data_IF_961044404357
#
_entry.id   IF_961044404357
#
_cell.length_a   1.000
_cell.length_b   1.000
_cell.length_c   1.000
_cell.angle_alpha   90.00
_cell.angle_beta   90.00
_cell.angle_gamma   90.00
#
_symmetry.space_group_name_H-M   'P 1'
#
loop_
_entity.id
_entity.type
_entity.pdbx_description
1 polymer ?
#
# COMPACT_ATOMS: atom_id res chain seq x y z
N UNK A 1 1.08 -15.77 -22.47
CA UNK A 1 0.66 -14.77 -21.82
C UNK A 1 0.31 -13.50 -23.10
N UNK A 2 0.92 -13.49 -24.42
CA UNK A 2 -0.04 -12.33 -25.00
C UNK A 2 -1.29 -12.59 -25.56
N UNK A 3 -1.34 -13.62 -25.80
CA UNK A 3 -3.27 -14.10 -26.11
C UNK A 3 -4.02 -13.17 -25.14
N UNK A 4 -3.79 -13.31 -23.69
CA UNK A 4 -4.87 -12.63 -22.28
C UNK A 4 -4.86 -10.77 -22.45
N UNK A 5 -3.84 -10.66 -23.44
CA UNK A 5 -3.53 -8.73 -23.42
C UNK A 5 -3.95 -8.41 -24.81
N UNK A 6 -4.35 -9.18 -25.45
CA UNK A 6 -4.94 -9.13 -27.14
C UNK A 6 -6.20 -8.24 -27.04
N UNK A 7 -6.03 -7.29 -27.67
CA UNK A 7 -7.57 -6.16 -28.02
C UNK A 7 -7.94 -5.48 -26.79
N UNK A 8 -6.63 -5.38 -25.77
CA UNK A 8 -6.72 -4.44 -24.47
C UNK A 8 -6.36 -3.16 -24.59
N UNK A 9 -7.36 -2.21 -24.57
CA UNK A 9 -6.58 -0.57 -24.50
C UNK A 9 -6.23 -0.43 -23.30
N UNK A 10 -6.69 -0.85 -22.21
CA UNK A 10 -6.05 -0.65 -20.73
C UNK A 10 -5.55 -1.70 -20.02
N UNK A 11 -4.33 -2.23 -19.70
CA UNK A 11 -4.28 -3.03 -18.64
C UNK A 11 -4.16 -2.80 -16.69
N UNK A 12 -5.23 -3.28 -16.22
CA UNK A 12 -4.62 -3.46 -14.15
C UNK A 12 -3.41 -4.02 -14.40
N UNK A 13 -2.38 -4.29 -13.99
CA UNK A 13 -0.99 -5.02 -13.84
C UNK A 13 -1.09 -4.85 -12.01
N UNK A 14 -1.78 -5.65 -11.35
CA UNK A 14 -1.82 -5.71 -10.19
C UNK A 14 -0.12 -6.80 -9.66
N UNK A 15 0.81 -6.17 -8.82
CA UNK A 15 1.19 -6.59 -8.53
C UNK A 15 1.83 -8.29 -7.42
N UNK A 16 2.38 -9.27 -8.53
CA UNK A 16 2.83 -10.59 -7.86
C UNK A 16 3.03 -10.86 -6.73
N UNK A 17 1.81 -11.51 -4.80
CA UNK A 17 2.23 -11.65 -3.92
C UNK A 17 3.15 -12.47 -3.87
N UNK A 18 3.70 -13.13 -4.52
CA UNK A 18 5.01 -14.23 -4.21
C UNK A 18 6.20 -13.89 -3.56
N UNK A 19 6.35 -14.51 -2.71
CA UNK A 19 7.39 -14.17 -1.72
C UNK A 19 8.98 -14.34 -2.22
N UNK A 20 9.36 -15.24 -3.08
CA UNK A 20 10.57 -15.42 -4.12
C UNK A 20 10.81 -13.96 -4.89
N UNK A 21 11.58 -13.17 -4.67
CA UNK A 21 11.65 -11.73 -5.00
C UNK A 21 12.26 -12.40 -6.91
N UNK A 22 12.64 -12.88 -6.81
CA UNK A 22 13.59 -13.32 -7.98
C UNK A 22 12.51 -13.62 -9.57
N UNK A 23 11.50 -15.06 -8.96
CA UNK A 23 10.45 -15.16 -9.73
C UNK A 23 9.57 -14.03 -9.94
N UNK A 24 9.28 -13.36 -8.47
CA UNK A 24 8.65 -12.35 -8.75
C UNK A 24 8.67 -11.26 -9.96
N UNK A 25 10.07 -10.92 -10.09
CA UNK A 25 10.38 -10.35 -10.74
C UNK A 25 10.40 -10.58 -12.31
N UNK A 26 10.46 -12.00 -12.54
CA UNK A 26 10.39 -12.75 -13.92
C UNK A 26 8.95 -12.89 -14.31
N UNK A 27 7.75 -12.62 -13.34
CA UNK A 27 6.28 -12.80 -13.52
C UNK A 27 6.09 -11.38 -13.72
N UNK A 28 6.73 -10.11 -12.96
CA UNK A 28 6.26 -8.81 -13.46
C UNK A 28 6.67 -8.57 -15.02
N UNK A 29 8.24 -9.08 -15.36
CA UNK A 29 8.88 -9.02 -16.87
C UNK A 29 8.07 -9.75 -17.60
N UNK A 30 7.94 -11.08 -17.16
CA UNK A 30 6.84 -11.86 -18.62
C UNK A 30 5.48 -10.91 -18.47
N UNK A 31 4.71 -10.18 -17.83
CA UNK A 31 3.59 -9.34 -17.60
C UNK A 31 3.71 -8.29 -18.93
N UNK A 32 4.69 -7.23 -18.68
CA UNK A 32 5.19 -6.38 -19.23
C UNK A 32 5.32 -6.51 -20.82
N UNK A 33 6.55 -7.74 -20.85
CA UNK A 33 6.93 -7.74 -22.09
C UNK A 33 5.60 -8.68 -23.05
N UNK A 34 4.39 -9.51 -22.48
CA UNK A 34 3.61 -9.82 -23.10
C UNK A 34 2.38 -8.91 -23.19
N UNK A 35 2.20 -7.87 -22.43
CA UNK A 35 1.38 -6.46 -23.19
C UNK A 35 2.17 -5.98 -24.01
N UNK A 36 3.37 -5.27 -24.30
CA UNK A 36 4.02 -5.09 -25.14
C UNK A 36 4.16 -5.87 -26.56
N UNK A 37 4.35 -7.10 -26.47
CA UNK A 37 3.96 -7.63 -27.58
C UNK A 37 2.72 -7.42 -28.12
N UNK A 38 1.62 -7.72 -27.46
CA UNK A 38 0.28 -7.62 -27.52
C UNK A 38 -0.35 -6.38 -28.29
N UNK A 39 0.63 -5.14 -28.13
CA UNK A 39 0.29 -3.90 -28.07
C UNK A 39 -0.67 -3.05 -27.31
N UNK A 40 -0.61 -3.60 -26.23
CA UNK A 40 -1.59 -2.87 -25.23
C UNK A 40 -1.58 -1.28 -25.18
N UNK A 41 -3.16 -1.20 -25.09
CA UNK A 41 -2.43 0.77 -25.28
C UNK A 41 -1.99 1.53 -23.94
N UNK A 42 -2.07 0.63 -22.86
CA UNK A 42 -1.89 1.37 -21.57
C UNK A 42 -1.46 0.35 -20.55
N UNK A 43 -0.69 0.55 -19.57
CA UNK A 43 -0.30 -0.37 -18.03
C UNK A 43 -0.90 0.39 -17.06
N UNK A 44 -1.68 0.51 -16.23
CA UNK A 44 -1.55 0.66 -15.21
C UNK A 44 -1.28 -0.18 -14.07
N UNK A 45 -0.11 0.11 -12.96
CA UNK A 45 0.70 -0.49 -12.50
C UNK A 45 0.67 -0.44 -11.14
N UNK A 46 0.25 -1.51 -10.11
CA UNK A 46 0.14 -1.50 -8.58
C UNK A 46 1.57 -0.88 -7.88
N UNK A 47 2.56 -0.33 -7.66
CA UNK A 47 3.83 0.14 -7.30
C UNK A 47 3.76 0.13 -5.88
N UNK A 48 4.64 0.58 -4.95
CA UNK A 48 4.95 0.97 -3.43
C UNK A 48 5.06 2.42 -3.13
N UNK A 49 4.23 3.23 -2.35
CA UNK A 49 4.53 4.15 -2.18
C UNK A 49 6.19 4.50 -1.54
N UNK A 50 6.91 5.60 -2.59
CA UNK A 50 8.35 6.17 -2.44
C UNK A 50 9.20 5.38 -2.55
N UNK A 51 8.85 4.13 -3.30
CA UNK A 51 9.72 3.12 -3.53
C UNK A 51 11.70 3.28 -3.48
N UNK A 52 12.13 4.53 -3.88
CA UNK A 52 13.55 4.85 -4.01
C UNK A 52 14.05 5.09 -2.39
N UNK A 53 12.79 4.96 -1.52
CA UNK A 53 13.67 5.89 -0.23
C UNK A 53 13.31 4.34 0.60
N UNK A 54 12.83 3.03 0.03
CA UNK A 54 12.35 1.84 1.12
C UNK A 54 14.22 0.98 0.63
N UNK A 55 14.54 0.17 1.75
CA UNK A 55 15.59 -0.68 2.02
C UNK A 55 15.43 -2.08 1.62
N UNK A 56 13.98 -2.21 1.42
CA UNK A 56 13.53 -3.64 1.81
C UNK A 56 13.79 -4.48 0.11
N UNK A 57 14.14 -5.39 -0.26
CA UNK A 57 14.16 -5.98 -1.58
C UNK A 57 12.79 -5.68 -2.28
N UNK A 58 11.48 -5.63 -1.45
CA UNK A 58 10.36 -5.63 -2.47
C UNK A 58 10.29 -4.08 -3.15
N UNK A 59 11.44 -3.45 -2.30
CA UNK A 59 11.29 -1.40 -2.76
C UNK A 59 11.94 -1.61 -4.51
N UNK A 60 13.10 -2.72 -4.42
CA UNK A 60 14.18 -2.61 -5.29
C UNK A 60 13.50 -3.00 -7.00
N UNK A 61 12.42 -4.57 -6.42
CA UNK A 61 11.73 -5.02 -6.99
C UNK A 61 10.67 -3.89 -8.06
N UNK A 62 10.23 -3.21 -6.86
CA UNK A 62 8.90 -2.28 -7.80
C UNK A 62 9.80 -0.80 -8.67
N UNK A 63 10.42 -0.51 -7.72
CA UNK A 63 11.80 0.16 -9.15
C UNK A 63 11.78 -0.63 -9.99
N UNK A 64 12.64 -1.58 -10.24
CA UNK A 64 12.70 -2.12 -11.62
C UNK A 64 11.49 -2.52 -12.26
N UNK A 65 10.47 -3.08 -11.95
CA UNK A 65 9.35 -3.58 -12.49
C UNK A 65 8.94 -1.67 -13.09
N UNK A 66 8.93 -1.25 -12.76
CA UNK A 66 8.31 0.52 -13.15
C UNK A 66 9.64 0.94 -14.37
N UNK A 67 10.46 0.38 -14.52
CA UNK A 67 11.85 0.44 -15.27
C UNK A 67 11.52 0.06 -16.07
N UNK A 68 10.69 -1.49 -16.24
CA UNK A 68 10.45 -2.26 -17.46
C UNK A 68 9.53 -1.93 -17.70
N UNK A 69 8.29 -1.12 -17.34
CA UNK A 69 6.99 -0.33 -17.63
C UNK A 69 7.75 0.81 -18.63
N UNK A 70 8.48 1.46 -17.97
CA UNK A 70 8.70 2.48 -18.81
C UNK A 70 9.64 2.59 -20.13
N UNK A 71 10.48 1.26 -19.67
CA UNK A 71 11.02 0.63 -21.35
C UNK A 71 10.65 0.23 -22.28
N UNK A 72 9.26 -0.06 -22.02
CA UNK A 72 8.54 -1.03 -22.74
C UNK A 72 8.23 -0.42 -23.86
N UNK A 73 7.67 1.16 -24.06
CA UNK A 73 7.22 1.97 -25.09
C UNK A 73 5.47 2.24 -24.84
N UNK A 74 5.31 1.10 -23.86
CA UNK A 74 3.59 1.73 -23.85
C UNK A 74 3.23 2.81 -22.67
N UNK A 75 1.69 3.79 -22.84
CA UNK A 75 1.69 4.29 -22.25
C UNK A 75 1.14 4.27 -20.43
N UNK A 76 1.66 4.80 -19.93
CA UNK A 76 2.07 4.18 -18.06
C UNK A 76 0.92 5.30 -17.15
N UNK A 77 0.82 4.40 -16.12
CA UNK A 77 0.50 5.04 -15.02
C UNK A 77 0.73 4.41 -14.15
N UNK A 78 1.47 4.58 -12.83
CA UNK A 78 2.00 4.05 -11.90
C UNK A 78 1.45 4.47 -10.52
N UNK A 79 0.88 3.51 -9.80
CA UNK A 79 0.34 3.37 -8.45
C UNK A 79 1.44 3.56 -7.22
N UNK A 80 1.82 4.09 -6.88
CA UNK A 80 2.82 3.47 -6.01
C UNK A 80 1.66 3.55 -4.32
N UNK A 81 1.33 2.50 -3.79
CA UNK A 81 0.51 2.37 -2.96
C UNK A 81 1.22 2.21 -1.51
N UNK A 82 0.60 2.82 -0.69
CA UNK A 82 0.99 2.70 0.36
C UNK A 82 1.06 1.37 1.40
N UNK A 83 1.39 1.30 2.62
CA UNK A 83 1.18 -0.22 2.96
C UNK A 83 -0.14 -0.28 3.39
N UNK A 84 -1.25 -1.16 3.08
CA UNK A 84 -2.15 -1.48 3.69
C UNK A 84 -2.93 -1.04 5.36
N UNK A 85 -3.82 -0.89 5.73
CA UNK A 85 -4.30 -0.23 6.79
C UNK A 85 -4.52 -1.64 7.64
N UNK A 86 -4.69 -2.68 6.74
CA UNK A 86 -4.35 -4.01 7.43
C UNK A 86 -3.51 -4.24 8.12
N UNK A 87 -2.07 -3.65 8.41
CA UNK A 87 -0.71 -3.52 8.93
C UNK A 87 -1.22 -3.65 10.58
N UNK A 88 -2.76 -3.07 10.70
CA UNK A 88 -2.80 -2.98 12.34
C UNK A 88 -2.95 -4.51 12.62
N UNK A 89 -3.28 -5.64 12.35
CA UNK A 89 -3.19 -6.86 12.62
C UNK A 89 -2.31 -7.53 12.93
N UNK A 90 -0.93 -6.74 12.18
CA UNK A 90 0.66 -7.19 12.97
C UNK A 90 0.97 -6.34 14.21
N UNK A 91 -0.04 -5.01 14.31
CA UNK A 91 0.49 -4.47 15.47
C UNK A 91 -0.76 -5.14 17.01
N UNK A 92 -1.25 -5.97 16.72
CA UNK A 92 -1.99 -6.39 18.37
C UNK A 92 -3.23 -5.89 18.66
N UNK A 93 -3.76 -5.64 18.07
CA UNK A 93 -5.04 -4.54 17.80
C UNK A 93 -5.99 -5.84 18.73
N UNK A 94 -6.04 -6.77 18.33
CA UNK A 94 -7.01 -7.75 18.83
C UNK A 94 -6.88 -8.03 20.64
N UNK A 95 -5.06 -8.11 20.66
CA UNK A 95 -4.69 -8.23 21.59
C UNK A 95 -4.73 -7.18 23.31
N UNK A 96 -4.72 -6.02 22.26
CA UNK A 96 -5.26 -4.70 22.58
C UNK A 96 -6.61 -4.54 23.19
N UNK A 97 -7.59 -4.89 21.89
CA UNK A 97 -8.95 -4.70 22.35
C UNK A 97 -9.53 -5.42 23.27
N UNK A 98 -8.97 -6.66 23.84
CA UNK A 98 -9.19 -7.69 24.64
C UNK A 98 -8.21 -7.71 26.35
N UNK A 99 -7.19 -6.88 26.21
CA UNK A 99 -6.31 -6.34 27.36
C UNK A 99 -6.27 -5.34 27.43
N UNK A 100 -7.12 -4.42 26.89
CA UNK A 100 -6.43 -2.41 27.83
C UNK A 100 -5.56 -1.76 27.34
N UNK A 101 -4.41 -2.77 26.75
CA UNK A 101 -2.79 -2.27 26.48
C UNK A 101 -2.41 -2.58 25.58
N UNK A 102 -2.18 -1.28 23.82
CA UNK A 102 -1.52 -1.48 22.98
C UNK A 102 0.09 -2.15 23.22
N UNK A 103 0.85 -2.59 23.29
CA UNK A 103 2.30 -3.12 22.98
C UNK A 103 2.83 -3.16 22.07
N UNK A 104 3.58 -1.46 22.21
CA UNK A 104 4.84 -2.28 21.26
C UNK A 104 6.33 -2.21 21.37
N UNK A 105 7.42 -1.70 21.01
CA UNK A 105 8.89 -1.65 21.79
C UNK A 105 9.12 -0.53 21.85
N UNK A 106 9.92 0.38 22.06
CA UNK A 106 10.34 1.80 22.05
C UNK A 106 10.17 2.06 21.04
N UNK A 107 9.86 3.64 20.90
CA UNK A 107 10.40 3.79 19.02
C UNK A 107 9.27 4.99 18.59
N UNK A 108 9.77 5.59 17.59
CA UNK A 108 8.56 6.34 17.09
C UNK A 108 7.92 5.98 15.79
N UNK A 109 6.80 5.40 15.89
CA UNK A 109 6.10 4.32 15.13
C UNK A 109 4.94 5.14 14.11
N UNK A 110 5.34 5.76 13.07
CA UNK A 110 4.17 6.91 12.63
C UNK A 110 3.83 5.78 11.48
N UNK A 111 2.80 6.07 10.92
CA UNK A 111 1.90 5.63 9.55
C UNK A 111 1.33 5.57 8.83
N UNK A 112 1.36 6.01 7.55
CA UNK A 112 0.93 6.57 6.41
C UNK A 112 -0.22 5.70 5.40
N UNK A 113 -0.16 4.51 6.12
CA UNK A 113 -1.00 3.52 5.66
C UNK A 113 -2.88 3.46 4.97
N UNK A 114 -2.67 3.07 4.07
CA UNK A 114 -4.34 3.62 3.63
C UNK A 114 -4.99 2.40 3.52
N UNK A 115 -6.44 2.36 3.76
CA UNK A 115 -7.54 1.44 3.10
C UNK A 115 -7.03 0.83 2.04
N UNK A 116 -7.72 -0.84 1.31
CA UNK A 116 -7.69 -1.37 0.36
C UNK A 116 -8.79 -0.37 -0.56
N UNK A 117 -9.55 -0.39 0.26
CA UNK A 117 -11.11 0.17 -0.85
C UNK A 117 -10.57 1.50 -1.28
N UNK A 118 -9.70 2.16 -0.47
CA UNK A 118 -9.63 3.80 -1.06
C UNK A 118 -8.45 3.56 -2.12
N UNK A 119 -7.70 2.35 -2.08
CA UNK A 119 -5.97 2.58 -3.22
C UNK A 119 -7.04 1.54 -4.12
N UNK A 120 -8.59 0.88 -4.31
CA UNK A 120 -8.75 0.33 -5.70
C UNK A 120 -9.64 1.17 -5.96
N UNK A 121 -10.59 2.00 -5.21
CA UNK A 121 -11.49 3.78 -6.03
C UNK A 121 -10.57 4.36 -6.83
N UNK A 122 -8.70 4.84 -6.43
CA UNK A 122 -8.16 5.64 -6.92
C UNK A 122 -7.49 4.71 -8.16
N UNK A 123 -7.32 3.51 -8.10
CA UNK A 123 -7.06 2.71 -9.40
C UNK A 123 -8.46 2.43 -10.20
N UNK A 124 -9.64 2.74 -9.76
CA UNK A 124 -10.69 2.37 -10.66
C UNK A 124 -10.83 3.88 -11.48
N UNK A 125 -10.55 5.16 -10.69
CA UNK A 125 -10.43 6.16 -10.99
C UNK A 125 -9.28 6.36 -12.51
N UNK A 126 -8.27 6.05 -12.06
CA UNK A 126 -7.51 6.07 -13.52
C UNK A 126 -7.80 5.35 -14.42
N UNK A 127 -8.21 4.81 -14.38
CA UNK A 127 -8.83 3.31 -15.41
C UNK A 127 -9.71 3.97 -16.39
N UNK A 128 -10.67 4.63 -15.10
CA UNK A 128 -11.74 5.35 -16.15
C UNK A 128 -11.99 6.84 -16.63
N UNK A 129 -10.68 7.02 -16.25
CA UNK A 129 -10.86 9.28 -16.67
C UNK A 129 -9.51 9.14 -17.18
N UNK A 130 -9.35 10.83 -17.94
CA UNK A 130 -8.55 10.62 -18.64
C UNK A 130 -7.72 11.84 -17.84
N UNK A 131 -6.36 12.08 -18.40
CA UNK A 131 -5.07 12.86 -17.99
C UNK A 131 -3.97 12.08 -17.00
N UNK A 132 -4.27 10.82 -16.83
CA UNK A 132 -3.17 9.86 -15.70
C UNK A 132 -2.20 9.96 -16.70
N UNK A 133 -1.78 9.42 -17.80
CA UNK A 133 -0.88 9.35 -18.98
C UNK A 133 0.14 10.00 -18.35
N UNK A 134 1.66 8.94 -18.29
CA UNK A 134 2.98 9.34 -18.26
C UNK A 134 3.06 9.65 -16.47
N UNK A 135 1.74 9.68 -15.63
CA UNK A 135 1.66 9.55 -14.47
C UNK A 135 2.62 8.66 -13.17
N UNK A 136 2.91 9.19 -12.43
CA UNK A 136 3.29 8.50 -10.72
C UNK A 136 2.86 9.19 -9.83
N UNK A 137 1.84 8.36 -9.09
CA UNK A 137 1.09 8.82 -8.03
C UNK A 137 1.49 7.96 -6.36
N UNK A 138 2.13 9.31 -5.85
CA UNK A 138 1.92 8.60 -4.21
C UNK A 138 0.89 8.04 -3.58
N UNK A 139 0.21 7.07 -3.11
CA UNK A 139 -1.30 6.81 -2.43
C UNK A 139 -1.01 6.35 -1.32
N UNK A 140 -0.89 7.60 -0.01
CA UNK A 140 -0.57 7.27 1.21
C UNK A 140 -2.46 7.88 1.57
N UNK A 141 -2.29 7.68 3.15
CA UNK A 141 -3.18 8.51 3.67
C UNK A 141 -2.69 9.82 4.00
N UNK A 142 -4.01 10.85 3.97
CA UNK A 142 -3.91 12.10 3.97
C UNK A 142 -3.12 12.76 5.12
N UNK A 143 -3.16 12.13 6.19
CA UNK A 143 -2.69 12.29 7.20
C UNK A 143 -1.76 11.03 7.81
N UNK A 144 -0.97 10.79 8.29
CA UNK A 144 -0.27 10.22 9.14
C UNK A 144 -0.68 9.99 10.89
N UNK A 145 -0.69 8.42 11.12
CA UNK A 145 -0.89 8.46 12.66
C UNK A 145 0.15 7.73 13.26
N UNK A 146 0.05 7.27 14.45
CA UNK A 146 0.64 6.64 15.68
C UNK A 146 -0.08 5.63 16.24
N UNK A 147 0.92 4.41 17.17
CA UNK A 147 -0.40 3.59 17.80
C UNK A 147 -0.85 4.37 18.64
N UNK A 148 -0.50 5.53 19.37
CA UNK A 148 -1.25 6.48 19.93
C UNK A 148 -2.72 6.52 19.67
N UNK A 149 -2.74 6.74 18.29
CA UNK A 149 -4.10 7.12 17.49
C UNK A 149 -4.99 5.48 17.38
N UNK A 150 -4.40 4.78 17.56
CA UNK A 150 -4.76 3.68 16.97
C UNK A 150 -5.55 2.97 18.73
N UNK A 151 -4.41 3.21 19.28
CA UNK A 151 -5.24 2.79 21.23
C UNK A 151 -6.35 3.13 21.00
N UNK A 152 -6.69 4.92 20.83
CA UNK A 152 -7.33 5.86 20.98
C UNK A 152 -8.91 5.06 20.41
N UNK A 153 -8.42 4.95 18.73
CA UNK A 153 -10.02 4.39 18.14
C UNK A 153 -10.53 2.94 18.47
N UNK A 154 -9.48 1.92 19.31
CA UNK A 154 -9.76 1.00 20.06
C UNK A 154 -10.64 1.23 20.85
N UNK A 155 -10.28 2.14 22.09
CA UNK A 155 -11.37 2.97 23.27
C UNK A 155 -12.34 3.04 22.98
N UNK A 156 -12.24 3.91 21.46
CA UNK A 156 -13.55 5.05 21.37
C UNK A 156 -14.44 3.23 20.82
N UNK A 157 -13.66 2.68 19.96
CA UNK A 157 -14.78 1.24 19.43
C UNK A 157 -15.19 0.57 20.48
N UNK A 158 -14.47 0.25 21.49
CA UNK A 158 -15.21 -0.84 22.70
C UNK A 158 -15.71 -0.24 23.42
N UNK A 159 -15.96 1.02 23.69
CA UNK A 159 -16.29 1.92 25.04
C UNK A 159 -15.43 1.27 26.14
N UNK A 160 -13.90 1.08 26.02
CA UNK A 160 -13.57 0.19 27.47
C UNK A 160 -11.92 1.20 27.05
N UNK A 161 -11.68 1.16 28.37
CA UNK A 161 -10.11 1.84 28.61
C UNK A 161 -8.38 1.10 27.46
N UNK A 162 -8.49 1.95 26.72
CA UNK A 162 -7.08 0.84 25.57
C UNK A 162 -6.28 1.94 25.86
N UNK A 163 -4.82 1.83 26.32
CA UNK A 163 -3.75 2.65 26.43
C UNK A 163 -2.69 2.11 25.73
N UNK A 164 -2.07 2.47 24.54
CA UNK A 164 -0.17 2.29 24.04
C UNK A 164 0.67 2.61 25.09
N UNK A 165 1.32 1.36 25.18
CA UNK A 165 2.86 1.38 26.07
C UNK A 165 3.80 0.46 25.51
N UNK A 166 5.05 1.54 25.65
CA UNK A 166 6.21 0.48 24.78
C UNK A 166 6.56 0.29 26.19
N UNK A 167 7.22 -1.17 25.66
CA UNK A 167 8.24 -2.31 26.20
C UNK A 167 9.01 -2.96 25.86
N UNK A 168 10.70 -2.15 26.77
CA UNK A 168 11.54 -2.88 26.22
C UNK A 168 12.07 -4.52 25.40
N UNK A 169 11.39 -4.92 26.67
CA UNK A 169 10.73 -6.78 26.47
C UNK A 169 10.20 -7.29 24.93
N UNK A 170 9.21 -6.61 24.40
CA UNK A 170 8.33 -7.23 23.39
C UNK A 170 9.15 -6.65 22.69
N UNK A 171 9.16 -7.48 21.15
CA UNK A 171 9.70 -8.03 19.95
C UNK A 171 8.82 -8.50 19.11
N UNK A 172 8.63 -7.77 17.58
CA UNK A 172 7.92 -7.81 17.15
C UNK A 172 8.65 -7.64 15.48
N UNK A 173 8.54 -8.73 14.35
CA UNK A 173 9.06 -8.88 13.29
C UNK A 173 8.67 -7.29 12.32
N UNK A 174 7.23 -6.49 12.54
CA UNK A 174 6.70 -5.75 11.77
C UNK A 174 7.62 -4.36 12.18
N UNK A 175 8.05 -4.02 13.22
CA UNK A 175 8.58 -3.04 13.95
C UNK A 175 9.99 -3.37 13.94
N UNK A 176 10.69 -3.81 13.19
CA UNK A 176 12.22 -4.32 12.41
C UNK A 176 12.07 -4.03 11.29
N UNK A 177 11.10 -4.14 10.06
CA UNK A 177 10.96 -3.82 9.16
C UNK A 177 10.13 -2.48 8.71
N UNK A 178 9.28 -1.85 9.22
CA UNK A 178 9.00 -0.56 9.74
C UNK A 178 10.42 0.43 9.23
N UNK A 179 11.50 0.46 9.92
CA UNK A 179 12.15 1.61 9.83
C UNK A 179 12.85 1.36 8.05
N UNK A 180 12.94 0.37 7.41
CA UNK A 180 13.20 -0.16 6.25
C UNK A 180 12.74 0.21 5.03
N UNK A 181 11.42 1.01 4.96
CA UNK A 181 10.70 1.86 4.52
C UNK A 181 10.32 3.28 5.11
N UNK A 182 9.54 3.89 4.04
CA UNK A 182 8.57 5.22 4.23
C UNK A 182 7.39 4.84 4.68
N UNK A 183 7.34 4.82 6.11
CA UNK A 183 5.80 5.03 6.66
C UNK A 183 5.33 6.33 7.44
N UNK A 184 5.95 7.56 7.00
CA UNK A 184 5.49 8.58 7.51
C UNK A 184 5.10 10.07 6.52
N UNK A 185 5.88 9.92 5.24
CA UNK A 185 5.90 10.87 4.41
C UNK A 185 4.31 10.86 3.64
N UNK A 186 3.60 11.70 3.44
CA UNK A 186 2.21 11.58 2.95
C UNK A 186 1.86 12.64 1.56
N UNK A 187 1.30 12.10 0.81
CA UNK A 187 0.98 12.94 0.08
C UNK A 187 -0.62 12.94 -0.46
N UNK A 188 -1.27 14.07 -0.72
CA UNK A 188 -2.84 13.99 -1.37
C UNK A 188 -2.93 13.53 -3.09
N UNK A 189 -2.18 12.67 -3.10
CA UNK A 189 -2.91 12.04 -4.56
C UNK A 189 -4.26 11.15 -4.24
N UNK A 190 -3.78 10.13 -3.63
CA UNK A 190 -4.88 9.65 -3.25
C UNK A 190 -6.40 10.15 -3.05
N UNK A 191 -6.26 11.36 -2.28
CA UNK A 191 -7.54 11.74 -1.81
C UNK A 191 -8.19 12.57 -3.13
N UNK A 192 -7.35 13.43 -3.98
CA UNK A 192 -7.52 13.85 -4.86
C UNK A 192 -8.35 12.51 -5.99
N UNK A 193 -7.34 11.91 -6.13
CA UNK A 193 -8.04 10.95 -7.50
C UNK A 193 -9.36 10.32 -6.54
N UNK A 194 -9.41 9.88 -5.66
CA UNK A 194 -10.78 8.89 -4.73
C UNK A 194 -12.06 10.01 -4.76
N UNK A 195 -11.54 11.49 -4.83
CA UNK A 195 -12.64 12.66 -5.05
C UNK A 195 -13.65 13.14 -3.37
N UNK A 196 -13.25 11.52 -2.31
CA UNK A 196 -14.15 11.64 -1.19
C UNK A 196 -13.21 11.57 0.10
N UNK A 197 -13.40 11.82 0.76
CA UNK A 197 -12.37 11.56 2.60
C UNK A 197 -12.16 10.15 2.70
N UNK A 198 -10.92 9.87 2.85
CA UNK A 198 -10.82 8.33 2.94
C UNK A 198 -10.74 7.72 4.38
N UNK A 199 -10.50 6.53 4.24
CA UNK A 199 -10.96 5.92 5.40
C UNK A 199 -9.91 5.73 6.60
N UNK A 200 -10.18 6.28 7.16
CA UNK A 200 -8.88 6.29 8.63
C UNK A 200 -9.18 4.87 9.55
N UNK A 201 -8.41 4.68 10.19
CA UNK A 201 -8.33 3.76 11.57
C UNK A 201 -10.20 3.65 12.04
N UNK A 202 -11.03 4.35 12.68
CA UNK A 202 -11.97 4.31 12.52
C UNK A 202 -12.80 3.47 11.81
N UNK A 203 -12.69 4.10 10.38
CA UNK A 203 -13.98 3.21 9.44
C UNK A 203 -12.97 2.12 9.08
N UNK A 204 -11.82 1.45 9.26
CA UNK A 204 -11.13 0.50 9.19
C UNK A 204 -11.68 -0.90 10.30
N UNK A 205 -11.60 0.14 11.20
CA UNK A 205 -11.86 -1.09 12.71
C UNK A 205 -13.46 -1.13 12.74
N UNK A 206 -14.39 -0.36 11.99
CA UNK A 206 -15.35 -0.14 11.96
C UNK A 206 -16.11 -1.95 11.39
N UNK A 207 -15.07 -2.20 9.95
CA UNK A 207 -15.53 -3.06 9.08
C UNK A 207 -14.91 -4.45 9.71
N UNK A 208 -13.79 -4.65 10.67
CA UNK A 208 -13.64 -5.67 11.49
C UNK A 208 -14.31 -6.36 12.21
N UNK A 209 -14.53 -7.80 12.20
CA UNK A 209 -15.39 -8.58 13.44
C UNK A 209 -14.59 -8.25 14.93
N UNK A 210 -15.17 -8.21 15.67
CA UNK A 210 -14.82 -8.08 17.36
C UNK A 210 -14.33 -9.56 17.56
#
# INVERSE_FOLDING_TARGET
>A
MPAAFKDADTLLFISSPLRDEEARLRQHRAAVEGAAAAKAGRIVYTSIAYAERGRLPLHELHVTTERLIRESGLEYTILRNAYYMDIVEMLGWREALAGGVLLSPPGDWIFNAAAREDLAAAAAAVLTESGHEGRVYELTASRPWRLNDLARALAERSGRPVVHRADPAMKGMVYSLLPLSETAAVSTDLRQLVGAPLRGLKEWLADQKM
#
